data_IF_173890276158
#
_entry.id   IF_173890276158
#
_cell.length_a   1.000
_cell.length_b   1.000
_cell.length_c   1.000
_cell.angle_alpha   90.00
_cell.angle_beta   90.00
_cell.angle_gamma   90.00
#
_symmetry.space_group_name_H-M   'P 1'
#
loop_
_entity.id
_entity.type
_entity.pdbx_description
1 polymer ?
#
# COMPACT_ATOMS: atom_id res chain seq x y z
N UNK A 1 -7.68 -21.52 -13.19
CA UNK A 1 -6.25 -22.17 -12.28
C UNK A 1 -4.92 -21.55 -12.80
N UNK A 2 -4.72 -21.62 -14.25
CA UNK A 2 -3.45 -21.81 -14.61
C UNK A 2 -2.99 -20.02 -14.76
N UNK A 3 -3.82 -19.18 -14.72
CA UNK A 3 -3.38 -17.65 -14.84
C UNK A 3 -2.77 -17.02 -13.30
N UNK A 4 -3.59 -17.65 -12.10
CA UNK A 4 -2.85 -17.02 -11.12
C UNK A 4 -1.75 -17.94 -10.71
N UNK A 5 -1.41 -19.12 -10.97
CA UNK A 5 0.06 -19.67 -10.87
C UNK A 5 0.60 -18.81 -11.32
N UNK A 6 1.00 -18.88 -12.98
CA UNK A 6 1.82 -18.08 -13.90
C UNK A 6 2.30 -16.57 -13.30
N UNK A 7 0.87 -15.89 -12.78
CA UNK A 7 1.19 -14.38 -12.20
C UNK A 7 2.39 -14.52 -10.80
N UNK A 8 2.09 -15.31 -10.01
CA UNK A 8 2.94 -15.82 -8.99
C UNK A 8 4.03 -16.09 -9.64
N UNK A 9 4.35 -17.21 -10.40
CA UNK A 9 5.68 -17.10 -10.51
C UNK A 9 6.56 -15.94 -11.12
N UNK A 10 5.60 -15.21 -12.09
CA UNK A 10 6.46 -13.67 -12.36
C UNK A 10 6.57 -12.81 -11.41
N UNK A 11 5.86 -12.96 -10.50
CA UNK A 11 6.58 -11.79 -9.54
C UNK A 11 7.38 -12.04 -8.51
N UNK A 12 7.46 -13.58 -8.07
CA UNK A 12 8.37 -14.11 -7.60
C UNK A 12 9.87 -14.17 -8.27
N UNK A 13 10.07 -14.00 -9.71
CA UNK A 13 11.16 -14.10 -10.61
C UNK A 13 11.33 -12.54 -10.71
N UNK A 14 10.77 -11.85 -10.60
CA UNK A 14 10.44 -10.33 -10.39
C UNK A 14 11.30 -9.72 -9.50
N UNK A 15 11.04 -10.00 -8.12
CA UNK A 15 11.81 -10.08 -6.72
C UNK A 15 13.15 -10.22 -6.79
N UNK A 16 13.37 -11.46 -6.98
CA UNK A 16 14.25 -12.00 -7.32
C UNK A 16 15.06 -10.61 -7.80
N UNK A 17 14.98 -11.15 -9.53
CA UNK A 17 15.97 -10.22 -10.40
C UNK A 17 16.06 -8.54 -10.08
N UNK A 18 14.95 -8.02 -8.96
CA UNK A 18 15.13 -6.46 -8.46
C UNK A 18 15.98 -6.49 -7.85
N UNK A 19 15.69 -7.77 -6.44
CA UNK A 19 17.22 -7.70 -5.73
C UNK A 19 18.79 -7.56 -6.10
N UNK A 20 18.82 -8.74 -7.34
CA UNK A 20 20.33 -9.23 -7.66
C UNK A 20 20.77 -8.10 -8.70
N UNK A 21 19.86 -7.46 -9.65
CA UNK A 21 20.41 -6.48 -10.69
C UNK A 21 19.51 -5.12 -10.67
N UNK A 22 19.13 -4.54 -9.73
CA UNK A 22 18.31 -3.60 -9.36
C UNK A 22 17.54 -3.25 -10.36
N UNK A 23 15.79 -2.64 -10.26
CA UNK A 23 15.33 -2.21 -11.04
C UNK A 23 15.56 -1.60 -12.81
N UNK A 24 16.02 -1.06 -12.63
CA UNK A 24 16.95 -0.65 -14.03
C UNK A 24 17.47 -1.80 -14.89
N UNK A 25 18.11 -2.40 -14.17
CA UNK A 25 18.93 -3.23 -15.02
C UNK A 25 18.35 -4.80 -15.12
N UNK A 26 16.95 -4.90 -14.60
CA UNK A 26 16.10 -6.00 -14.92
C UNK A 26 14.91 -5.66 -16.15
N UNK A 27 14.84 -6.74 -16.81
CA UNK A 27 13.31 -6.61 -18.04
C UNK A 27 12.38 -7.81 -18.11
N UNK A 28 11.66 -6.97 -18.62
CA UNK A 28 10.60 -8.27 -18.73
C UNK A 28 10.78 -9.77 -19.50
N UNK A 29 11.59 -9.21 -20.09
CA UNK A 29 12.62 -10.84 -20.57
C UNK A 29 12.88 -11.90 -19.91
N UNK A 30 13.95 -11.16 -19.18
CA UNK A 30 14.84 -11.84 -18.09
C UNK A 30 13.79 -12.45 -17.13
N UNK A 31 13.03 -11.66 -16.34
CA UNK A 31 11.91 -11.58 -15.61
C UNK A 31 10.60 -13.24 -16.29
N UNK A 32 10.39 -13.21 -17.40
CA UNK A 32 9.69 -14.24 -18.32
C UNK A 32 10.70 -15.70 -18.00
N UNK A 33 11.55 -15.09 -18.59
CA UNK A 33 12.67 -16.65 -18.52
C UNK A 33 12.99 -17.08 -17.35
N UNK A 34 13.13 -16.50 -16.21
CA UNK A 34 13.23 -16.92 -14.40
C UNK A 34 12.08 -17.26 -14.51
N UNK A 35 10.82 -17.08 -14.89
CA UNK A 35 9.95 -17.73 -14.60
C UNK A 35 9.50 -18.76 -15.03
N UNK A 36 10.50 -19.37 -16.21
CA UNK A 36 10.17 -20.53 -16.82
C UNK A 36 8.78 -20.27 -17.92
N UNK A 37 9.07 -18.91 -18.82
CA UNK A 37 7.92 -18.62 -19.54
C UNK A 37 8.77 -18.17 -20.69
N UNK A 38 8.26 -18.45 -21.62
CA UNK A 38 8.93 -17.92 -23.10
C UNK A 38 8.80 -16.91 -23.05
N UNK A 39 9.45 -16.16 -23.95
CA UNK A 39 9.41 -14.35 -23.75
C UNK A 39 8.22 -13.42 -24.62
N UNK A 40 7.59 -14.52 -25.02
CA UNK A 40 6.25 -13.74 -25.67
C UNK A 40 5.01 -13.88 -24.69
N UNK A 41 5.61 -14.90 -23.59
CA UNK A 41 4.38 -15.00 -22.72
C UNK A 41 4.36 -14.16 -22.03
N UNK A 42 5.14 -13.47 -21.35
CA UNK A 42 4.95 -12.52 -20.51
C UNK A 42 4.24 -11.44 -20.32
N UNK A 43 4.23 -10.70 -21.84
CA UNK A 43 3.49 -9.77 -22.44
C UNK A 43 1.96 -9.98 -22.47
N UNK A 44 1.53 -11.15 -22.34
CA UNK A 44 0.25 -11.24 -21.87
C UNK A 44 -0.36 -11.39 -20.48
N UNK A 45 0.76 -11.33 -19.40
CA UNK A 45 0.15 -11.33 -18.09
C UNK A 45 0.69 -9.56 -17.32
N UNK A 46 1.69 -9.10 -18.19
CA UNK A 46 2.35 -8.01 -17.68
C UNK A 46 2.69 -6.87 -18.75
N UNK A 47 2.42 -5.71 -18.98
CA UNK A 47 3.07 -4.71 -19.74
C UNK A 47 4.16 -3.54 -19.86
N UNK A 48 4.37 -3.75 -18.29
CA UNK A 48 5.53 -2.90 -17.58
C UNK A 48 6.63 -3.55 -16.57
N UNK A 49 7.61 -3.42 -16.09
CA UNK A 49 7.78 -3.82 -14.99
C UNK A 49 7.56 -2.45 -13.81
N UNK A 50 7.23 -1.60 -14.09
CA UNK A 50 6.36 -1.18 -13.29
C UNK A 50 4.71 -1.42 -12.81
N UNK A 51 4.27 -1.70 -13.82
CA UNK A 51 2.94 -2.60 -13.61
C UNK A 51 2.91 -3.77 -12.72
N UNK A 52 4.52 -4.41 -12.53
CA UNK A 52 4.55 -5.46 -11.70
C UNK A 52 4.92 -4.92 -10.18
N UNK A 53 5.34 -3.47 -9.85
CA UNK A 53 5.72 -3.15 -8.95
C UNK A 53 4.04 -2.69 -8.51
N UNK A 54 2.68 -1.65 -8.85
CA UNK A 54 2.01 -1.50 -8.53
C UNK A 54 1.29 -3.01 -7.87
N UNK A 55 1.73 -4.32 -8.43
CA UNK A 55 1.09 -5.01 -8.31
C UNK A 55 1.13 -5.78 -6.77
N UNK A 56 2.65 -5.88 -6.68
CA UNK A 56 3.12 -5.76 -5.45
C UNK A 56 2.71 -5.13 -4.12
N UNK A 57 2.77 -3.74 -4.66
CA UNK A 57 1.58 -2.97 -3.49
C UNK A 57 0.44 -3.11 -3.27
N UNK A 58 -0.47 -3.94 -4.28
CA UNK A 58 -2.04 -4.03 -4.34
C UNK A 58 -2.06 -5.36 -3.69
N UNK A 59 -0.73 -6.44 -3.89
CA UNK A 59 -0.82 -7.50 -2.88
C UNK A 59 -0.64 -7.16 -1.08
N UNK A 60 0.66 -6.35 -0.90
CA UNK A 60 0.79 -6.06 0.02
C UNK A 60 -0.50 -5.18 0.98
N UNK A 61 -0.87 -4.81 0.34
CA UNK A 61 -2.19 -4.04 0.82
C UNK A 61 -3.40 -4.86 0.89
N UNK A 62 -3.43 -5.95 0.15
CA UNK A 62 -5.16 -6.77 0.27
C UNK A 62 -4.45 -8.01 1.57
N UNK A 63 -2.91 -8.00 1.79
CA UNK A 63 -2.83 -8.78 2.88
C UNK A 63 -2.32 -7.88 4.23
N UNK A 64 -2.02 -6.62 4.31
CA UNK A 64 -2.51 -5.97 5.03
C UNK A 64 -3.88 -5.88 5.65
N UNK A 65 -5.15 -5.77 4.85
CA UNK A 65 -6.18 -5.78 5.32
C UNK A 65 -7.03 -6.70 5.80
N UNK A 66 -6.34 -8.24 5.00
CA UNK A 66 -6.40 -8.95 5.49
C UNK A 66 -5.84 -9.91 7.20
N UNK A 67 -4.79 -9.13 7.60
CA UNK A 67 -4.01 -9.41 8.87
C UNK A 67 -5.22 -8.46 9.64
N UNK A 68 -5.41 -7.19 9.29
CA UNK A 68 -6.13 -6.71 10.33
C UNK A 68 -7.23 -6.87 10.78
N UNK A 69 -8.13 -7.27 9.16
CA UNK A 69 -9.39 -8.09 9.53
C UNK A 69 -9.49 -9.46 10.95
N UNK A 70 -8.74 -9.88 10.70
CA UNK A 70 -8.62 -11.41 11.51
C UNK A 70 -8.38 -11.23 12.90
N UNK A 71 -7.69 -9.47 13.08
CA UNK A 71 -6.96 -9.32 14.74
C UNK A 71 -8.02 -8.11 14.76
N UNK A 72 -8.75 -7.53 14.22
CA UNK A 72 -9.63 -6.40 14.50
C UNK A 72 -10.41 -6.62 15.55
N UNK A 73 -10.39 -5.88 17.05
CA UNK A 73 -11.65 -5.40 17.46
C UNK A 73 -12.38 -4.51 17.62
N UNK A 74 -13.61 -4.89 16.91
CA UNK A 74 -14.52 -3.92 16.50
C UNK A 74 -14.91 -2.96 17.82
N UNK A 75 -14.79 -3.28 19.29
CA UNK A 75 -14.86 -2.66 20.56
C UNK A 75 -14.08 -1.43 20.99
N UNK A 76 -13.01 -1.36 20.28
CA UNK A 76 -11.60 -1.04 20.01
C UNK A 76 -11.97 0.73 19.78
N UNK A 77 -11.82 1.62 20.52
CA UNK A 77 -11.71 3.23 20.01
C UNK A 77 -11.47 3.31 18.54
N UNK A 78 -12.16 3.79 17.62
CA UNK A 78 -11.89 3.45 16.11
C UNK A 78 -10.47 4.68 15.96
N UNK A 79 -9.97 5.48 16.56
CA UNK A 79 -8.38 6.10 16.36
C UNK A 79 -7.71 4.91 16.75
N UNK A 80 -7.68 4.09 17.74
CA UNK A 80 -6.66 2.39 18.09
C UNK A 80 -6.62 1.89 17.02
N UNK A 81 -7.90 1.57 16.04
CA UNK A 81 -8.55 0.42 15.05
C UNK A 81 -7.66 1.23 13.52
N UNK A 82 -7.71 2.92 13.39
CA UNK A 82 -6.90 2.80 12.42
C UNK A 82 -5.51 2.74 12.17
N UNK A 83 -5.24 3.53 13.30
CA UNK A 83 -3.52 3.24 13.88
C UNK A 83 -2.73 1.67 13.40
N UNK A 84 -3.78 0.85 14.23
CA UNK A 84 -3.48 -0.89 14.11
C UNK A 84 -3.54 -1.32 13.07
N UNK A 85 -4.23 -0.96 11.79
CA UNK A 85 -4.18 -0.69 10.14
C UNK A 85 -3.08 -0.61 9.60
N UNK A 86 -2.62 0.83 10.10
CA UNK A 86 -2.13 1.20 9.27
C UNK A 86 -0.30 0.88 9.76
N UNK A 87 0.03 0.51 11.12
CA UNK A 87 1.02 -0.37 11.84
C UNK A 87 0.94 -1.72 10.52
N UNK A 88 0.37 -2.75 10.39
CA UNK A 88 0.10 -3.90 10.14
C UNK A 88 0.19 -3.25 8.70
N UNK A 89 0.02 -2.38 7.65
CA UNK A 89 0.36 -1.91 6.36
C UNK A 89 1.86 -1.72 6.42
N UNK A 90 2.29 -0.53 7.09
CA UNK A 90 3.72 -0.87 7.39
C UNK A 90 4.65 -1.50 7.64
N UNK A 91 4.62 -2.40 8.62
CA UNK A 91 5.00 -3.68 9.04
C UNK A 91 5.44 -4.48 7.42
N UNK A 92 4.24 -4.65 6.73
CA UNK A 92 4.63 -5.86 5.52
C UNK A 92 5.50 -4.86 4.56
N UNK A 93 5.25 -3.30 4.45
CA UNK A 93 6.26 -2.43 3.74
C UNK A 93 7.32 -2.45 4.15
N UNK A 94 7.80 -2.84 5.16
CA UNK A 94 9.01 -2.63 5.70
C UNK A 94 9.29 -3.66 5.51
N UNK A 95 8.90 -5.15 5.48
CA UNK A 95 9.27 -6.28 5.64
C UNK A 95 10.35 -7.01 4.01
N UNK A 96 10.05 -6.38 3.00
CA UNK A 96 10.67 -5.74 1.53
C UNK A 96 10.87 -4.23 0.94
N UNK A 97 11.50 -3.86 2.39
CA UNK A 97 11.91 -2.27 2.31
C UNK A 97 12.20 -1.90 0.88
N UNK A 98 13.72 -2.54 -0.13
CA UNK A 98 14.15 -2.22 -1.26
C UNK A 98 13.08 -2.48 -2.53
N UNK A 99 12.26 -3.74 -2.42
CA UNK A 99 11.06 -3.44 -3.02
C UNK A 99 9.68 -2.79 -3.05
N UNK A 100 9.42 -1.99 -1.87
CA UNK A 100 8.60 -1.54 -1.59
C UNK A 100 9.14 0.21 -1.46
N UNK A 101 9.77 0.71 -1.44
CA UNK A 101 10.89 1.97 -1.82
C UNK A 101 10.91 1.99 -3.41
N UNK A 102 10.92 1.55 -4.08
CA UNK A 102 11.13 1.39 -5.65
C UNK A 102 9.19 1.87 -5.89
N UNK A 103 8.47 0.75 -5.24
CA UNK A 103 7.28 0.40 -5.73
C UNK A 103 6.72 1.42 -5.76
N UNK A 104 6.90 2.31 -4.46
CA UNK A 104 6.01 3.40 -3.87
C UNK A 104 6.25 4.51 -5.05
N UNK A 105 7.55 4.85 -5.30
CA UNK A 105 8.34 5.57 -6.26
C UNK A 105 7.70 6.00 -7.56
N UNK A 106 7.22 4.23 -8.14
CA UNK A 106 6.58 4.01 -9.29
C UNK A 106 4.88 5.05 -9.09
N UNK A 107 4.76 4.75 -8.20
CA UNK A 107 3.46 5.36 -7.90
C UNK A 107 3.04 6.98 -7.70
N UNK A 108 4.67 7.30 -7.99
CA UNK A 108 4.30 8.77 -7.56
C UNK A 108 4.19 9.51 -9.05
N UNK A 109 4.93 9.03 -9.95
CA UNK A 109 5.03 9.27 -11.46
C UNK A 109 4.32 8.27 -12.14
N UNK A 110 3.45 7.10 -12.08
CA UNK A 110 2.77 6.41 -13.01
C UNK A 110 3.38 6.57 -14.43
N UNK A 111 3.74 5.90 -15.06
CA UNK A 111 3.92 5.79 -16.64
C UNK A 111 1.82 5.88 -16.87
N UNK A 112 1.57 6.24 -18.41
CA UNK A 112 0.41 6.18 -18.28
C UNK A 112 -0.32 4.64 -18.53
N UNK A 113 0.29 3.44 -19.26
CA UNK A 113 -0.20 1.88 -19.10
C UNK A 113 -0.48 1.70 -17.21
N UNK A 114 -0.22 1.99 -16.53
CA UNK A 114 0.06 1.71 -14.75
C UNK A 114 -0.62 2.78 -14.20
N UNK A 115 -1.09 4.30 -14.66
CA UNK A 115 -1.78 5.20 -13.57
C UNK A 115 -3.09 4.57 -13.44
N UNK A 116 -3.87 3.67 -14.23
CA UNK A 116 -5.44 3.39 -14.14
C UNK A 116 -4.39 2.19 -12.16
N UNK A 117 -4.16 1.78 -12.49
CA UNK A 117 -3.78 0.72 -11.51
C UNK A 117 -3.44 1.41 -10.28
N UNK A 118 -2.53 2.57 -10.42
CA UNK A 118 -1.98 2.90 -9.60
C UNK A 118 -3.55 4.29 -8.30
N UNK A 119 -4.59 4.55 -9.18
CA UNK A 119 -5.12 4.98 -9.20
C UNK A 119 -6.64 4.39 -8.44
N UNK A 120 -6.72 2.70 -8.45
CA UNK A 120 -7.14 1.88 -8.30
C UNK A 120 -6.43 1.18 -6.83
N UNK A 121 -5.45 1.59 -6.76
CA UNK A 121 -4.80 1.05 -5.19
C UNK A 121 -5.17 2.24 -4.36
N UNK A 122 -4.93 3.40 -5.10
CA UNK A 122 -5.63 4.40 -4.09
C UNK A 122 -7.04 4.17 -3.55
N UNK A 123 -7.74 4.44 -4.80
CA UNK A 123 -9.29 3.99 -4.09
C UNK A 123 -9.61 3.10 -3.57
N UNK A 124 -8.52 2.01 -3.35
CA UNK A 124 -8.65 0.43 -2.34
C UNK A 124 -8.67 1.34 -0.74
N UNK A 125 -7.34 2.05 -1.06
CA UNK A 125 -6.67 2.50 0.19
C UNK A 125 -7.85 2.89 0.97
N UNK A 126 -8.74 4.18 0.50
CA UNK A 126 -9.23 4.91 0.71
C UNK A 126 -10.39 4.17 1.35
N UNK A 127 -11.14 3.26 0.67
CA UNK A 127 -11.98 1.97 0.78
C UNK A 127 -11.79 2.06 2.04
N UNK A 128 -10.95 1.21 2.32
CA UNK A 128 -10.58 0.30 3.45
C UNK A 128 -10.20 1.04 5.00
N UNK A 129 -10.05 2.26 4.90
CA UNK A 129 -9.50 3.71 5.78
C UNK A 129 -11.62 3.81 6.27
N UNK A 130 -12.62 4.41 5.23
CA UNK A 130 -13.73 4.48 5.16
C UNK A 130 -14.53 3.38 5.78
N UNK A 131 -14.16 2.08 5.69
CA UNK A 131 -15.01 1.16 5.94
C UNK A 131 -14.31 1.01 7.50
N UNK A 132 -13.19 1.43 7.73
CA UNK A 132 -13.04 0.95 9.57
C UNK A 132 -13.80 2.47 10.40
N UNK A 133 -13.54 3.42 9.75
CA UNK A 133 -14.40 5.19 10.45
C UNK A 133 -15.83 4.66 10.32
N UNK A 134 -16.59 4.10 9.67
CA UNK A 134 -18.00 3.58 9.27
C UNK A 134 -18.56 2.80 10.36
N UNK A 135 -17.25 1.88 10.50
CA UNK A 135 -17.92 1.66 11.52
C UNK A 135 -17.82 1.30 13.08
N UNK A 136 -16.67 2.53 13.25
CA UNK A 136 -16.36 3.33 14.35
C UNK A 136 -17.10 4.50 14.71
N UNK A 137 -18.08 4.74 13.93
CA UNK A 137 -18.67 6.01 13.90
C UNK A 137 -19.40 6.79 15.04
N UNK A 138 -19.63 6.25 16.25
CA UNK A 138 -19.91 6.20 17.63
C UNK A 138 -18.99 7.24 18.11
N UNK A 139 -17.57 7.06 17.92
CA UNK A 139 -16.39 7.52 18.07
C UNK A 139 -15.96 9.12 17.77
N UNK A 140 -16.83 9.64 16.66
CA UNK A 140 -16.89 10.41 15.76
C UNK A 140 -17.79 11.44 15.84
N UNK A 141 -17.18 12.75 15.66
CA UNK A 141 -17.96 13.93 15.95
C UNK A 141 -19.41 13.72 14.73
N UNK A 142 -20.38 14.30 15.44
CA UNK A 142 -21.33 14.34 14.54
C UNK A 142 -21.31 15.44 13.45
N UNK A 143 -21.93 14.62 12.03
CA UNK A 143 -21.51 15.31 10.85
C UNK A 143 -20.40 14.80 9.86
N UNK A 144 -19.43 14.02 10.71
CA UNK A 144 -17.90 14.13 10.47
C UNK A 144 -18.49 12.77 8.71
N UNK A 145 -17.42 13.47 7.74
CA UNK A 145 -17.61 12.74 6.42
C UNK A 145 -16.29 11.72 6.50
N UNK A 146 -16.49 10.72 6.79
CA UNK A 146 -15.50 9.42 7.05
C UNK A 146 -14.98 9.20 5.60
N UNK A 147 -15.38 9.78 4.35
CA UNK A 147 -14.79 9.55 3.29
C UNK A 147 -14.02 10.57 3.09
N UNK A 148 -14.27 11.64 3.52
CA UNK A 148 -13.53 12.94 3.63
C UNK A 148 -12.11 13.10 4.49
N UNK A 149 -12.58 12.13 5.57
CA UNK A 149 -11.34 11.93 6.59
C UNK A 149 -10.46 10.25 6.45
N UNK A 150 -11.18 9.70 5.76
CA UNK A 150 -10.11 8.64 5.50
C UNK A 150 -9.54 8.90 4.10
N UNK A 151 -9.78 10.32 3.05
CA UNK A 151 -8.46 10.36 2.35
C UNK A 151 -7.26 11.34 2.74
N UNK A 152 -7.78 12.24 3.92
CA UNK A 152 -6.94 12.70 4.74
C UNK A 152 -5.88 11.50 5.55
N UNK A 153 -6.45 10.70 6.01
CA UNK A 153 -5.68 9.85 7.06
C UNK A 153 -4.72 8.76 5.43
N UNK A 154 -5.11 8.89 4.44
CA UNK A 154 -4.48 8.14 3.20
C UNK A 154 -3.46 9.17 2.43
N UNK A 155 -3.50 10.42 2.65
CA UNK A 155 -2.71 11.25 1.84
C UNK A 155 -1.49 12.14 2.91
N UNK A 156 -1.82 11.93 4.35
CA UNK A 156 -0.89 11.43 5.22
C UNK A 156 -0.31 10.40 5.43
N UNK A 157 -0.37 9.61 5.25
CA UNK A 157 -0.01 7.67 5.23
C UNK A 157 1.32 8.26 4.20
N UNK A 158 0.30 8.21 3.16
CA UNK A 158 1.26 8.18 1.69
C UNK A 158 2.09 9.04 1.43
N UNK A 159 2.23 10.30 2.26
CA UNK A 159 3.10 11.57 2.00
C UNK A 159 4.44 10.81 2.87
N UNK A 160 3.99 10.38 3.98
CA UNK A 160 5.43 9.86 4.89
C UNK A 160 5.89 9.12 4.17
N UNK A 161 5.34 7.93 4.06
CA UNK A 161 5.82 7.03 3.25
C UNK A 161 6.99 7.25 1.61
N UNK A 162 6.48 8.12 0.48
CA UNK A 162 6.80 8.94 -0.30
C UNK A 162 8.39 9.31 0.47
N UNK A 163 8.26 9.82 1.62
CA UNK A 163 9.15 10.53 2.11
C UNK A 163 10.26 9.82 2.30
N UNK A 164 9.97 8.72 3.27
CA UNK A 164 10.52 7.65 3.51
C UNK A 164 11.31 7.21 2.04
N UNK A 165 10.64 6.54 1.27
CA UNK A 165 11.14 6.11 0.07
C UNK A 165 12.24 5.98 -1.01
N UNK A 166 12.02 7.98 -0.41
CA UNK A 166 12.81 9.00 -1.23
C UNK A 166 14.12 9.15 -0.61
N UNK A 167 13.91 8.34 0.62
CA UNK A 167 15.48 8.34 1.88
C UNK A 167 15.24 10.01 2.76
N UNK A 168 14.43 11.12 2.78
CA UNK A 168 13.94 11.91 3.24
C UNK A 168 14.02 11.63 4.87
N UNK A 169 13.12 10.62 5.00
CA UNK A 169 12.54 9.97 6.40
C UNK A 169 13.30 8.66 6.56
N UNK A 170 14.40 8.55 7.63
CA UNK A 170 14.12 7.05 8.28
C UNK A 170 13.26 6.22 8.38
N UNK A 171 12.97 4.94 8.65
CA UNK A 171 11.67 4.32 8.81
C UNK A 171 11.24 4.47 9.91
N UNK A 172 11.72 4.93 11.26
CA UNK A 172 10.93 5.14 12.50
C UNK A 172 10.80 6.56 12.18
N UNK A 173 10.97 7.34 11.69
CA UNK A 173 10.52 8.50 11.06
C UNK A 173 9.70 8.53 10.58
N UNK A 174 9.23 7.70 9.57
CA UNK A 174 8.01 7.51 8.67
C UNK A 174 7.02 7.39 9.88
N UNK A 175 6.93 6.09 10.63
CA UNK A 175 6.15 5.60 11.60
C UNK A 175 5.55 6.65 12.80
N UNK A 176 6.55 7.19 13.18
CA UNK A 176 6.15 8.89 13.98
C UNK A 176 5.41 9.51 13.53
N UNK A 177 5.62 9.96 11.84
CA UNK A 177 5.12 10.94 11.22
C UNK A 177 3.74 10.49 11.21
N UNK A 178 3.48 9.06 10.71
CA UNK A 178 2.07 9.27 10.87
C UNK A 178 1.15 8.75 11.55
N UNK A 179 1.81 8.40 12.86
CA UNK A 179 1.23 8.43 14.48
C UNK A 179 0.91 9.64 14.68
N UNK A 180 1.72 10.76 14.57
CA UNK A 180 0.88 11.72 15.34
C UNK A 180 0.22 13.15 14.57
N UNK A 181 -0.04 12.87 13.18
CA UNK A 181 -0.68 12.96 12.39
C UNK A 181 -2.10 12.13 12.20
N UNK A 182 -1.99 10.82 12.51
CA UNK A 182 -3.60 10.13 12.81
C UNK A 182 -3.70 10.67 13.91
N UNK A 183 -2.91 10.74 15.27
CA UNK A 183 -3.39 12.06 16.30
C UNK A 183 -3.92 13.34 16.05
N UNK A 184 -3.18 13.71 15.89
CA UNK A 184 -3.70 15.42 15.22
C UNK A 184 -5.30 14.96 14.47
N UNK A 185 -5.18 14.16 13.91
CA UNK A 185 -6.19 14.48 13.00
C UNK A 185 -7.87 13.84 13.78
N UNK A 186 -7.42 13.18 14.71
CA UNK A 186 -8.15 12.55 15.36
C UNK A 186 -8.56 13.62 16.92
N UNK A 187 -8.19 14.40 17.00
CA UNK A 187 -8.34 15.69 17.65
C UNK A 187 -9.48 16.69 17.06
N UNK A 188 -9.38 16.74 15.93
CA UNK A 188 -10.55 17.21 14.94
C UNK A 188 -11.82 16.45 14.60
N UNK A 189 -11.52 15.28 14.42
CA UNK A 189 -13.18 14.26 14.34
C UNK A 189 -13.47 13.80 15.58
N UNK A 190 -12.72 13.60 16.94
CA UNK A 190 -13.41 13.31 17.62
C UNK A 190 -14.45 14.27 18.35
N UNK A 191 -15.46 13.92 19.39
CA UNK A 191 -16.20 15.09 19.75
C UNK A 191 -15.89 15.61 20.42
N UNK A 192 -16.02 17.09 20.83
CA UNK A 192 -15.72 17.90 22.31
C UNK A 192 -16.14 17.49 23.15
N UNK A 193 -14.74 17.86 24.37
CA UNK A 193 -14.72 16.90 25.07
C UNK A 193 -15.87 17.77 26.25
N UNK A 194 -16.89 17.85 26.47
CA UNK A 194 -17.54 18.59 27.86
C UNK A 194 -16.89 18.46 28.99
#
# INVERSE_FOLDING_TARGET
>A
MRGRKSRARIRAAARELFRERGFDGTTLRAIGERAGMGASSIYRHVRSKHELLVLELTELQEEAWLRFRLADDKTAPTRARVQRFLEVQHALHASDADLVVIALRATTYPEAPVARRALALQDRAVGLLTEILQSGRRDLAPGVDALAAARALFHVASGARISWANGLLSEAACRRAVDESVDLLFRGLSPPRG
#
